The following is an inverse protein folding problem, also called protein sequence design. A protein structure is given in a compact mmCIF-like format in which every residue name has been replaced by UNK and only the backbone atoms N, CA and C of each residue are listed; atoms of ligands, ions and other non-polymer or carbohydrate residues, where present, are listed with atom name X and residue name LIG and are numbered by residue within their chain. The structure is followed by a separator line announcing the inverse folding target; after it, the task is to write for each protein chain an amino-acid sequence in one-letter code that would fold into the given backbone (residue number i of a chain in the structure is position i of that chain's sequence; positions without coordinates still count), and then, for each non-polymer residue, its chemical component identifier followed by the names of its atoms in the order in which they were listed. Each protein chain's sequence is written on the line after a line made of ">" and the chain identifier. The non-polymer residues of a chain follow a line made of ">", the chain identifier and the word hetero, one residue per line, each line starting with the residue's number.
data_IF_181136763080
#
_entry.id   IF_181136763080
#
_cell.length_a   1.000
_cell.length_b   1.000
_cell.length_c   1.000
_cell.angle_alpha   90.00
_cell.angle_beta   90.00
_cell.angle_gamma   90.00
#
_symmetry.space_group_name_H-M   'P 1'
#
loop_
_entity.id
_entity.type
_entity.pdbx_description
1 polymer ?
#
# COMPACT_ATOMS: atom_id res chain seq x y z
N UNK A 1 29.16 41.69 12.53
CA UNK A 1 29.08 41.29 13.98
C UNK A 1 29.46 39.65 14.25
N UNK A 2 30.64 39.93 14.55
CA UNK A 2 31.50 38.85 14.54
C UNK A 2 32.59 38.70 15.72
N UNK A 3 31.68 37.80 17.09
CA UNK A 3 32.18 37.31 18.23
C UNK A 3 32.58 36.39 18.37
N UNK A 4 33.60 35.51 18.96
CA UNK A 4 34.59 34.47 18.85
C UNK A 4 34.09 33.20 19.45
N UNK A 5 34.44 32.34 19.01
CA UNK A 5 34.47 30.73 19.45
C UNK A 5 35.04 30.39 20.45
N UNK A 6 35.84 31.02 21.64
CA UNK A 6 36.66 30.13 22.84
C UNK A 6 35.96 29.42 23.70
N UNK A 7 35.64 28.15 23.57
CA UNK A 7 35.44 27.09 24.76
C UNK A 7 36.30 26.12 24.64
N UNK A 8 37.34 25.97 25.73
CA UNK A 8 37.50 24.69 26.51
C UNK A 8 38.24 23.51 25.80
N UNK A 9 39.46 24.08 25.44
CA UNK A 9 40.57 22.87 26.66
C UNK A 9 40.66 21.44 26.40
N UNK A 10 41.36 21.07 25.30
CA UNK A 10 42.07 19.54 25.23
C UNK A 10 43.43 19.56 26.32
N UNK A 11 43.19 18.82 27.17
CA UNK A 11 43.90 18.08 27.85
C UNK A 11 44.33 16.49 27.80
N UNK A 12 45.75 16.60 26.85
CA UNK A 12 46.30 15.39 26.65
C UNK A 12 47.26 14.82 27.66
N UNK A 13 46.48 13.77 27.98
CA UNK A 13 47.64 12.73 28.64
C UNK A 13 47.75 11.50 27.98
N UNK A 14 49.21 10.91 27.72
CA UNK A 14 48.93 9.47 26.79
C UNK A 14 49.52 8.74 27.75
N UNK A 15 49.34 7.36 27.31
CA UNK A 15 49.79 5.89 27.66
C UNK A 15 49.09 5.15 28.72
N UNK A 16 48.53 3.65 28.93
CA UNK A 16 49.31 2.99 28.60
C UNK A 16 48.11 1.67 28.46
N UNK A 17 47.81 1.14 27.72
CA UNK A 17 46.78 0.14 27.68
C UNK A 17 46.76 -1.00 26.45
N UNK A 18 47.73 -2.22 26.46
CA UNK A 18 48.08 -3.16 25.40
C UNK A 18 47.33 -4.29 24.95
N UNK A 19 47.03 -4.25 23.29
CA UNK A 19 46.61 -5.90 22.84
C UNK A 19 45.24 -5.97 23.17
N UNK A 20 44.69 -6.02 22.35
CA UNK A 20 43.73 -6.86 21.89
C UNK A 20 42.98 -6.85 19.96
N UNK A 21 43.12 -7.90 19.47
CA UNK A 21 42.67 -8.08 18.12
C UNK A 21 40.96 -8.11 18.16
N UNK A 22 40.59 -7.04 17.86
CA UNK A 22 39.32 -6.56 17.46
C UNK A 22 39.00 -6.20 15.97
N UNK A 23 38.08 -6.59 15.14
CA UNK A 23 37.73 -6.41 14.10
C UNK A 23 37.75 -5.31 13.76
N UNK A 24 37.58 -4.23 12.14
CA UNK A 24 37.11 -2.20 12.26
C UNK A 24 35.53 -2.47 12.29
N UNK A 25 35.77 -2.08 13.48
CA UNK A 25 34.12 -1.63 14.01
C UNK A 25 34.05 -0.64 12.87
N UNK A 26 33.66 -0.67 11.80
CA UNK A 26 33.11 0.70 10.93
C UNK A 26 31.59 1.15 12.02
N UNK A 27 32.12 2.00 12.22
CA UNK A 27 30.89 2.82 13.44
C UNK A 27 29.62 3.07 11.59
N UNK A 28 28.61 2.89 11.68
CA UNK A 28 27.59 3.45 11.21
C UNK A 28 28.03 4.83 10.37
N UNK A 29 28.51 5.24 9.75
CA UNK A 29 28.78 6.39 9.18
C UNK A 29 26.98 6.79 8.77
N UNK A 30 26.64 8.16 9.40
CA UNK A 30 25.20 8.64 9.69
C UNK A 30 24.33 8.80 8.38
N UNK A 31 23.83 7.54 7.68
CA UNK A 31 23.05 7.48 6.59
C UNK A 31 22.43 8.56 6.07
N UNK A 32 22.97 9.32 5.40
CA UNK A 32 22.03 10.33 5.09
C UNK A 32 21.12 10.01 3.88
N UNK A 33 20.02 10.12 4.67
CA UNK A 33 18.39 9.36 4.33
C UNK A 33 18.49 10.07 2.65
N UNK A 34 18.20 9.32 1.50
CA UNK A 34 18.29 10.41 0.86
C UNK A 34 16.26 10.57 0.35
N UNK A 35 16.81 11.59 0.06
CA UNK A 35 14.84 12.31 0.14
C UNK A 35 14.50 11.40 -1.08
N UNK A 36 13.50 10.31 -0.46
CA UNK A 36 12.37 10.03 -1.88
C UNK A 36 11.83 10.71 -2.47
N UNK A 37 12.09 10.49 -3.88
CA UNK A 37 11.16 11.37 -5.28
C UNK A 37 9.77 11.26 -4.81
N UNK A 38 8.57 12.10 -4.77
CA UNK A 38 7.30 11.78 -5.15
C UNK A 38 6.95 12.28 -6.46
N UNK A 39 5.94 10.85 -6.60
CA UNK A 39 5.37 11.13 -7.79
C UNK A 39 4.12 11.09 -7.52
N UNK A 40 3.22 11.94 -8.52
CA UNK A 40 1.90 12.49 -8.09
C UNK A 40 1.42 11.59 -9.34
N UNK A 41 0.40 10.90 -9.36
CA UNK A 41 -0.58 10.33 -10.49
C UNK A 41 -1.81 11.20 -10.98
N UNK A 42 -2.12 10.95 -12.32
CA UNK A 42 -3.20 12.00 -12.71
C UNK A 42 -4.44 11.17 -12.41
N UNK A 43 -5.38 11.95 -11.86
CA UNK A 43 -6.61 11.55 -12.17
C UNK A 43 -7.24 10.39 -12.88
N UNK A 44 -6.75 10.53 -14.17
CA UNK A 44 -7.49 10.16 -15.46
C UNK A 44 -6.25 8.46 -15.06
N UNK A 45 -5.07 8.56 -14.80
CA UNK A 45 -4.21 7.38 -14.88
C UNK A 45 -5.03 6.49 -13.84
N UNK A 46 -4.92 6.87 -12.76
CA UNK A 46 -5.92 6.15 -11.66
C UNK A 46 -7.29 5.48 -12.15
N UNK A 47 -7.75 5.98 -12.83
CA UNK A 47 -8.97 5.85 -13.35
C UNK A 47 -9.27 4.36 -14.37
N UNK A 48 -8.33 5.00 -15.06
CA UNK A 48 -7.75 4.12 -16.42
C UNK A 48 -6.81 2.59 -15.61
N UNK A 49 -5.99 2.73 -14.68
CA UNK A 49 -5.97 1.40 -13.69
C UNK A 49 -6.94 0.97 -12.85
N UNK A 50 -7.98 1.53 -12.62
CA UNK A 50 -9.10 0.84 -11.89
C UNK A 50 -9.84 -0.14 -13.23
N UNK A 51 -9.72 0.67 -14.13
CA UNK A 51 -10.53 0.24 -15.43
C UNK A 51 -9.98 -1.66 -15.73
N UNK A 52 -8.85 -1.29 -15.57
CA UNK A 52 -7.59 -2.40 -16.50
C UNK A 52 -7.86 -3.39 -15.54
N UNK A 53 -8.01 -3.34 -14.06
CA UNK A 53 -8.81 -3.98 -12.81
C UNK A 53 -9.63 -4.68 -12.82
N UNK A 54 -10.76 -3.96 -13.61
CA UNK A 54 -12.48 -4.96 -13.85
C UNK A 54 -11.83 -6.28 -14.36
N UNK A 55 -12.47 -7.73 -13.43
CA UNK A 55 -12.44 -8.52 -14.41
C UNK A 55 -13.36 -8.58 -15.64
N UNK A 56 -13.20 -9.19 -16.19
CA UNK A 56 -13.48 -9.60 -17.80
C UNK A 56 -15.15 -9.77 -18.09
N UNK A 57 -15.43 -9.07 -18.50
CA UNK A 57 -17.37 -9.45 -18.45
C UNK A 57 -17.53 -10.79 -19.00
N UNK A 58 -18.17 -11.98 -17.70
CA UNK A 58 -18.40 -12.64 -18.71
C UNK A 58 -19.95 -12.84 -19.40
N UNK A 59 -19.65 -12.28 -20.69
CA UNK A 59 -20.27 -12.09 -21.91
C UNK A 59 -21.68 -13.57 -22.18
N UNK A 60 -20.94 -14.72 -22.27
CA UNK A 60 -21.14 -15.97 -22.32
C UNK A 60 -22.28 -16.13 -21.09
N UNK A 61 -22.34 -15.92 -20.23
CA UNK A 61 -23.06 -16.03 -19.03
C UNK A 61 -24.40 -14.94 -18.79
N UNK A 62 -23.72 -13.82 -19.64
CA UNK A 62 -25.27 -12.82 -19.96
C UNK A 62 -26.01 -13.17 -20.94
N UNK A 63 -25.26 -13.84 -22.23
CA UNK A 63 -26.16 -13.87 -23.07
C UNK A 63 -26.87 -15.33 -22.58
N UNK A 64 -26.81 -15.81 -21.52
CA UNK A 64 -28.05 -17.29 -20.87
C UNK A 64 -28.91 -16.28 -20.39
N UNK A 65 -28.21 -15.47 -19.46
CA UNK A 65 -29.31 -14.97 -18.74
C UNK A 65 -30.38 -14.11 -19.17
N UNK A 66 -29.90 -13.67 -20.38
CA UNK A 66 -31.24 -12.49 -21.07
C UNK A 66 -31.95 -13.67 -21.99
N UNK A 67 -31.99 -15.25 -22.35
CA UNK A 67 -32.43 -15.54 -23.12
C UNK A 67 -33.24 -16.06 -21.72
N UNK A 68 -33.15 -16.59 -20.62
CA UNK A 68 -33.77 -16.85 -19.66
C UNK A 68 -34.81 -16.01 -18.94
N UNK A 69 -34.17 -14.90 -19.33
CA UNK A 69 -35.58 -13.65 -18.84
C UNK A 69 -36.36 -13.42 -20.08
N UNK A 70 -35.76 -13.35 -21.28
CA UNK A 70 -37.26 -13.12 -22.48
C UNK A 70 -38.01 -14.48 -22.56
N UNK A 71 -37.47 -15.68 -21.98
CA UNK A 71 -38.12 -16.74 -22.04
C UNK A 71 -39.37 -16.64 -20.82
N UNK A 72 -39.03 -16.29 -19.81
CA UNK A 72 -40.14 -16.20 -18.86
C UNK A 72 -39.95 -16.93 -17.28
N UNK A 73 -38.55 -17.25 -17.81
CA UNK A 73 -37.71 -18.92 -16.70
C UNK A 73 -37.10 -18.31 -15.78
N UNK A 74 -36.57 -17.04 -15.50
CA UNK A 74 -35.48 -16.90 -15.03
C UNK A 74 -36.21 -16.53 -13.50
N UNK A 75 -37.34 -15.84 -13.66
CA UNK A 75 -37.84 -15.63 -11.96
C UNK A 75 -39.05 -17.56 -11.59
N UNK A 76 -37.94 -18.21 -10.89
CA UNK A 76 -38.49 -19.28 -10.43
C UNK A 76 -39.40 -19.14 -8.48
N UNK A 77 -39.81 -19.39 -8.13
CA UNK A 77 -40.71 -19.41 -6.76
C UNK A 77 -39.10 -19.24 -5.83
N UNK A 78 -37.95 -19.86 -5.76
CA UNK A 78 -37.57 -20.50 -4.98
C UNK A 78 -36.39 -19.36 -5.06
N UNK A 79 -36.07 -18.65 -6.04
CA UNK A 79 -35.32 -17.53 -6.59
C UNK A 79 -35.99 -16.19 -5.69
N UNK A 80 -37.06 -16.28 -5.67
CA UNK A 80 -38.37 -15.00 -5.40
C UNK A 80 -37.89 -14.97 -3.84
N UNK A 81 -38.24 -16.38 -3.29
CA UNK A 81 -38.21 -16.48 -1.71
C UNK A 81 -36.90 -16.27 -1.01
N UNK A 82 -35.87 -16.32 -1.58
CA UNK A 82 -34.66 -16.66 -1.23
C UNK A 82 -33.98 -14.65 -1.14
N UNK A 83 -34.62 -14.34 -2.68
CA UNK A 83 -34.39 -12.63 -2.52
C UNK A 83 -35.20 -11.85 -1.41
N UNK A 84 -36.71 -11.78 -1.35
CA UNK A 84 -36.93 -11.69 0.08
C UNK A 84 -36.78 -12.15 1.27
N UNK A 85 -36.12 -12.90 1.08
CA UNK A 85 -35.39 -13.23 3.09
C UNK A 85 -33.98 -12.49 2.85
N UNK A 86 -33.06 -12.08 2.00
CA UNK A 86 -32.38 -11.64 2.21
C UNK A 86 -32.37 -9.76 2.10
N UNK A 87 -33.81 -9.49 1.43
CA UNK A 87 -34.19 -8.04 1.75
C UNK A 87 -34.90 -7.96 3.25
N UNK A 88 -35.56 -8.86 3.89
CA UNK A 88 -35.79 -8.47 5.10
C UNK A 88 -34.89 -8.48 6.00
N UNK A 89 -33.51 -9.03 5.99
CA UNK A 89 -32.54 -9.22 6.82
C UNK A 89 -31.86 -8.13 6.50
N UNK A 90 -31.70 -6.95 5.36
CA UNK A 90 -31.28 -5.64 4.88
C UNK A 90 -31.80 -4.92 5.33
N UNK A 91 -33.06 -4.81 5.86
CA UNK A 91 -33.93 -3.52 6.47
C UNK A 91 -34.14 -3.69 7.94
N UNK A 92 -33.48 -4.72 8.47
CA UNK A 92 -33.75 -5.36 10.16
C UNK A 92 -32.35 -4.40 10.79
#
# INVERSE_FOLDING_TARGET
>A
MSDPIASIGQSKLPALGRTGNAAPDHAPAPQTARKADQVDLSVRAQLLNKLSQMPDVRQNLIDQVKVQIEAGVYETPEKIDAVLEELMQDLA
#
